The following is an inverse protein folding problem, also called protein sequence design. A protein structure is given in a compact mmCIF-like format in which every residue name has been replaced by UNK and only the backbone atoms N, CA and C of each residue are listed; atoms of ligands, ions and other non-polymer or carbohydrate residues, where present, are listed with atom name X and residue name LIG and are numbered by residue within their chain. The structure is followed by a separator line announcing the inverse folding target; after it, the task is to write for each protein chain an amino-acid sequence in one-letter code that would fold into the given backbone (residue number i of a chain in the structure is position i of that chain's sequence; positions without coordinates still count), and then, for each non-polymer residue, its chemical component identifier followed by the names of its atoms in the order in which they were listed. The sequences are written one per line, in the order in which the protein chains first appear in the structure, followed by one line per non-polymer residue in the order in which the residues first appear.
data_IF_763584599417
#
_entry.id   IF_763584599417
#
_cell.length_a   1.000
_cell.length_b   1.000
_cell.length_c   1.000
_cell.angle_alpha   90.00
_cell.angle_beta   90.00
_cell.angle_gamma   90.00
#
_symmetry.space_group_name_H-M   'P 1'
#
loop_
_entity.id
_entity.type
_entity.pdbx_description
1 polymer ?
#
# COMPACT_ATOMS: atom_id res chain seq x y z
N UNK A 1 9.68 -5.10 18.17
CA UNK A 1 8.40 -4.64 17.35
C UNK A 1 8.21 -5.67 15.96
N UNK A 2 9.15 -6.49 15.85
CA UNK A 2 9.23 -6.79 13.89
C UNK A 2 8.01 -7.97 14.14
N UNK A 3 7.32 -8.08 14.67
CA UNK A 3 6.01 -9.14 14.93
C UNK A 3 4.57 -7.81 15.70
N UNK A 4 4.62 -6.83 15.79
CA UNK A 4 3.57 -6.22 16.05
C UNK A 4 2.59 -6.22 14.85
N UNK A 5 1.50 -6.49 14.69
CA UNK A 5 -0.03 -6.94 14.11
C UNK A 5 0.23 -5.02 13.69
N UNK A 6 0.66 -3.63 14.23
CA UNK A 6 -0.05 -3.12 13.96
C UNK A 6 1.40 -2.61 13.05
N UNK A 7 2.48 -2.47 13.48
CA UNK A 7 3.92 -2.07 12.89
C UNK A 7 3.91 -2.62 11.11
N UNK A 8 3.39 -3.56 11.38
CA UNK A 8 3.28 -4.93 10.37
C UNK A 8 1.93 -4.50 9.03
N UNK A 9 0.95 -3.90 9.68
CA UNK A 9 -0.05 -2.94 8.62
C UNK A 9 0.49 -2.11 8.12
N UNK A 10 0.90 -0.96 8.95
CA UNK A 10 1.44 0.17 8.61
C UNK A 10 2.50 -0.39 7.55
N UNK A 11 3.36 -0.76 7.22
CA UNK A 11 4.66 -1.35 6.52
C UNK A 11 3.69 -1.75 5.05
N UNK A 12 2.43 -2.44 4.95
CA UNK A 12 1.87 -2.65 4.40
C UNK A 12 1.17 -1.75 3.60
N UNK A 13 0.94 -0.21 4.18
CA UNK A 13 0.10 0.82 3.90
C UNK A 13 1.29 1.53 3.49
N UNK A 14 2.47 1.75 3.98
CA UNK A 14 3.48 2.31 2.79
C UNK A 14 3.76 1.88 1.56
N UNK A 15 3.77 0.81 1.34
CA UNK A 15 4.29 -0.44 0.10
C UNK A 15 2.84 -0.40 -1.37
N UNK A 16 1.59 0.14 -0.39
CA UNK A 16 0.90 -0.16 -1.30
C UNK A 16 -0.20 1.20 -1.31
N UNK A 17 -0.07 2.42 -0.85
CA UNK A 17 -0.71 3.32 -1.11
C UNK A 17 -2.08 3.20 -1.15
N UNK A 18 -2.52 2.80 -0.65
CA UNK A 18 -4.30 2.60 -0.35
C UNK A 18 -4.67 3.61 1.00
N UNK A 19 -5.94 4.12 1.20
CA UNK A 19 -6.15 4.56 2.00
C UNK A 19 -6.81 3.98 2.78
N UNK A 20 -6.90 3.90 4.37
CA UNK A 20 -6.99 2.82 5.08
C UNK A 20 -8.56 2.56 5.33
N UNK A 21 -9.36 3.34 5.37
CA UNK A 21 -10.76 2.56 4.83
C UNK A 21 -10.56 1.69 3.72
N UNK A 22 -10.13 1.59 2.72
CA UNK A 22 -10.16 1.07 1.33
C UNK A 22 -10.21 -1.08 1.82
N UNK A 23 -9.04 -0.88 3.10
CA UNK A 23 -8.89 -2.17 3.46
C UNK A 23 -9.80 -3.16 4.10
N UNK A 24 -10.85 -2.48 4.37
CA UNK A 24 -12.29 -2.84 4.68
C UNK A 24 -12.91 -3.75 4.15
N UNK A 25 -12.61 -3.34 2.94
CA UNK A 25 -12.86 -4.56 1.32
C UNK A 25 -12.16 -4.58 0.16
N UNK A 26 -10.78 -4.56 0.32
CA UNK A 26 -10.10 -4.52 -0.80
C UNK A 26 -9.64 -6.08 -1.12
N UNK A 27 -9.91 -6.30 -2.08
CA UNK A 27 -9.35 -7.89 -2.39
C UNK A 27 -7.46 -7.95 -2.43
N UNK A 28 -7.08 -8.78 -2.21
CA UNK A 28 -5.43 -9.40 -2.10
C UNK A 28 -6.06 -10.72 -2.57
N UNK A 29 -4.97 -10.91 -3.87
CA UNK A 29 -4.73 -11.81 -4.37
C UNK A 29 -3.46 -12.42 -4.26
N UNK A 30 -2.90 -13.38 -3.67
CA UNK A 30 -1.78 -14.11 -3.14
C UNK A 30 -0.97 -14.48 -4.26
N UNK A 31 -1.80 -15.25 -5.30
CA UNK A 31 -0.92 -15.96 -6.63
C UNK A 31 -0.52 -15.06 -7.37
N UNK A 32 -1.47 -14.00 -8.05
CA UNK A 32 -1.10 -13.10 -9.25
C UNK A 32 -0.56 -11.74 -8.45
N UNK A 33 -0.05 -11.70 -6.66
CA UNK A 33 0.54 -10.77 -6.16
C UNK A 33 -0.14 -9.20 -6.50
N UNK A 34 -1.49 -8.91 -6.04
CA UNK A 34 -1.71 -7.51 -6.06
C UNK A 34 -2.47 -7.12 -5.05
N UNK A 35 -3.00 -5.83 -4.48
CA UNK A 35 -4.57 -5.68 -3.94
C UNK A 35 -5.04 -5.17 -5.02
N UNK A 36 -6.83 -5.08 -5.32
CA UNK A 36 -6.83 -4.67 -5.66
C UNK A 36 -8.76 -3.80 -4.93
N UNK A 37 -8.93 -2.91 -5.12
CA UNK A 37 -10.12 -1.58 -4.97
C UNK A 37 -9.95 -0.30 -4.55
N UNK A 38 -10.79 -0.17 -3.65
CA UNK A 38 -10.54 1.48 -3.22
C UNK A 38 -12.20 2.42 -3.10
N UNK A 39 -12.19 3.42 -2.87
CA UNK A 39 -13.17 4.00 -2.09
C UNK A 39 -14.17 5.38 -2.92
N UNK A 40 -13.10 5.92 -3.34
CA UNK A 40 -13.69 7.44 -3.69
C UNK A 40 -14.10 8.01 -5.31
N UNK A 41 -13.78 7.08 -5.79
CA UNK A 41 -14.20 7.84 -7.66
C UNK A 41 -14.13 6.48 -8.81
N UNK A 42 -14.33 6.13 -9.77
CA UNK A 42 -14.45 5.04 -10.74
C UNK A 42 -13.41 4.64 -10.76
N UNK A 43 -12.08 6.02 -11.33
CA UNK A 43 -10.39 5.47 -11.07
C UNK A 43 -10.04 4.57 -10.15
N UNK A 44 -10.79 5.51 -8.75
CA UNK A 44 -10.11 4.95 -8.25
C UNK A 44 -10.90 3.46 -6.96
N UNK A 45 -11.48 2.84 -7.49
CA UNK A 45 -12.54 2.02 -6.23
C UNK A 45 -12.11 0.58 -7.05
N UNK A 46 -11.38 0.26 -8.62
CA UNK A 46 -10.84 -0.99 -9.05
C UNK A 46 -9.33 -1.19 -9.04
N UNK A 47 -8.89 0.13 -8.97
CA UNK A 47 -7.35 0.18 -8.98
C UNK A 47 -6.95 -0.82 -8.43
N UNK A 48 -5.54 -1.37 -9.16
CA UNK A 48 -4.66 -2.56 -8.72
C UNK A 48 -3.33 -2.26 -8.49
N UNK A 49 -2.94 -2.36 -7.22
CA UNK A 49 -1.29 -2.18 -6.85
C UNK A 49 -0.69 -3.64 -6.56
N UNK A 50 0.19 -3.93 -7.36
CA UNK A 50 1.42 -4.84 -7.11
C UNK A 50 1.84 -4.51 -6.03
N UNK A 51 1.74 -5.72 -5.11
CA UNK A 51 2.05 -6.40 -3.87
C UNK A 51 3.83 -6.44 -3.70
N UNK A 52 4.51 -5.82 -3.49
CA UNK A 52 6.11 -5.48 -3.70
C UNK A 52 6.74 -6.78 -2.80
N UNK A 53 8.04 -7.27 -3.33
CA UNK A 53 8.18 -8.59 -2.96
C UNK A 53 8.39 -8.40 -0.97
N UNK A 54 9.64 -7.21 -1.10
CA UNK A 54 9.76 -6.84 0.27
C UNK A 54 8.40 -6.89 0.85
N UNK A 55 7.00 -6.70 1.33
CA UNK A 55 5.92 -6.83 2.16
C UNK A 55 5.35 -8.36 1.52
N UNK A 56 5.48 -9.06 0.83
CA UNK A 56 4.92 -10.01 0.30
C UNK A 56 4.60 -10.88 1.21
N UNK A 57 5.47 -11.67 2.43
CA UNK A 57 5.67 -12.30 3.16
C UNK A 57 4.37 -11.53 4.49
N UNK A 58 4.46 -9.96 4.40
CA UNK A 58 3.64 -9.52 5.73
C UNK A 58 2.74 -9.90 5.89
N UNK A 59 2.34 -9.57 4.27
CA UNK A 59 1.18 -9.75 3.23
C UNK A 59 0.13 -11.47 3.80
N UNK A 60 1.09 -11.97 3.28
CA UNK A 60 0.68 -13.81 3.28
C UNK A 60 0.69 -14.06 4.54
N UNK A 61 1.35 -13.41 5.90
CA UNK A 61 1.25 -13.90 6.77
C UNK A 61 -0.24 -13.53 7.42
N UNK A 62 -0.40 -11.89 7.25
CA UNK A 62 -1.92 -11.42 7.79
C UNK A 62 -3.16 -11.88 7.00
N UNK A 63 -3.43 -12.53 5.72
CA UNK A 63 -4.53 -13.08 5.22
C UNK A 63 -4.57 -14.61 5.93
N UNK A 64 -3.04 -14.92 6.57
CA UNK A 64 -3.11 -16.65 6.91
C UNK A 64 -4.01 -16.07 8.42
N UNK A 65 -3.28 -15.46 9.07
CA UNK A 65 -4.14 -15.24 10.53
C UNK A 65 -5.44 -14.75 10.79
N UNK A 66 -5.75 -13.92 9.72
CA UNK A 66 -7.57 -13.13 9.46
C UNK A 66 -8.01 -13.54 8.17
N UNK A 67 -9.02 -13.34 8.27
CA UNK A 67 -9.79 -13.53 7.31
C UNK A 67 -10.08 -11.90 5.91
N UNK A 68 -9.16 -11.12 6.73
CA UNK A 68 -8.67 -9.93 5.96
C UNK A 68 -7.85 -9.27 6.19
N UNK A 69 -7.31 -8.06 5.46
CA UNK A 69 -5.60 -7.80 5.60
C UNK A 69 -6.30 -6.88 6.93
N UNK A 70 -7.31 -6.11 7.21
CA UNK A 70 -7.96 -5.32 8.04
C UNK A 70 -8.89 -5.63 8.79
N UNK A 71 -8.89 -6.48 10.21
CA UNK A 71 -10.09 -6.88 10.80
C UNK A 71 -10.69 -6.51 11.96
N UNK A 72 -10.21 -5.05 12.08
CA UNK A 72 -10.69 -3.80 12.89
C UNK A 72 -11.24 -3.25 11.75
N UNK A 73 -11.72 -1.86 12.52
CA UNK A 73 -12.36 -0.63 11.78
C UNK A 73 -11.04 0.36 11.81
N UNK A 74 -11.06 1.04 11.11
CA UNK A 74 -10.30 2.19 10.47
C UNK A 74 -9.67 3.20 11.81
N UNK A 75 -11.08 3.41 12.65
CA UNK A 75 -11.04 4.10 13.93
C UNK A 75 -10.58 3.57 15.06
N UNK A 76 -10.59 1.56 15.40
CA UNK A 76 -9.58 1.25 16.20
C UNK A 76 -8.18 0.99 15.42
N UNK A 77 -8.13 1.00 14.52
CA UNK A 77 -6.70 0.46 14.14
C UNK A 77 -5.73 2.24 14.53
N UNK A 78 -6.57 3.30 14.14
CA UNK A 78 -5.47 4.30 14.28
C UNK A 78 -5.22 4.67 15.87
N UNK A 79 -6.13 4.03 16.54
CA UNK A 79 -6.35 4.46 17.84
C UNK A 79 -5.26 3.64 18.72
N UNK A 80 -4.60 2.20 17.96
CA UNK A 80 -3.74 1.35 18.47
C UNK A 80 -2.41 1.46 17.86
N UNK A 81 -2.66 2.17 16.50
CA UNK A 81 -1.90 2.98 15.63
C UNK A 81 -0.45 4.06 16.72
N UNK A 82 -1.69 4.95 17.21
CA UNK A 82 -0.74 6.27 18.18
C UNK A 82 0.13 5.46 19.39
N UNK A 83 -1.09 4.64 20.12
CA UNK A 83 -0.56 3.51 21.18
C UNK A 83 0.78 3.07 21.33
N UNK A 84 1.31 2.49 19.81
CA UNK A 84 1.84 2.03 19.10
C UNK A 84 3.55 2.75 18.48
N UNK A 85 2.89 3.98 18.48
CA UNK A 85 3.83 5.06 17.65
C UNK A 85 4.43 5.67 19.39
N UNK A 86 3.67 6.34 20.32
CA UNK A 86 4.16 6.34 21.45
C UNK A 86 5.11 5.07 21.89
N UNK A 87 4.72 4.21 21.92
CA UNK A 87 5.66 2.97 23.26
C UNK A 87 7.09 2.76 21.75
N UNK A 88 6.89 3.60 20.87
CA UNK A 88 8.51 3.37 20.34
C UNK A 88 9.15 4.45 20.32
N UNK A 89 8.91 5.39 20.88
CA UNK A 89 9.40 6.88 20.56
C UNK A 89 9.16 7.82 19.59
N UNK A 90 8.58 7.18 18.73
CA UNK A 90 7.92 8.15 17.36
C UNK A 90 7.16 8.89 17.68
N UNK A 91 7.02 10.17 16.69
CA UNK A 91 6.19 11.56 16.74
C UNK A 91 5.04 10.77 16.31
N UNK A 92 3.80 11.39 16.54
CA UNK A 92 2.87 11.25 15.72
C UNK A 92 2.43 11.14 14.37
N UNK A 93 2.29 10.17 13.83
CA UNK A 93 1.99 9.93 12.01
C UNK A 93 0.39 9.68 11.95
N UNK A 94 -0.36 9.48 11.05
CA UNK A 94 -1.78 9.01 10.41
C UNK A 94 -1.81 8.18 9.42
N UNK A 95 -2.63 7.41 9.42
CA UNK A 95 -2.68 6.42 7.99
C UNK A 95 -2.37 7.45 6.84
N UNK A 96 -2.48 8.41 6.55
CA UNK A 96 -2.42 9.53 5.53
C UNK A 96 -0.64 9.47 4.92
N UNK A 97 -0.33 9.45 6.27
CA UNK A 97 0.99 9.56 5.93
C UNK A 97 1.96 8.27 5.41
N UNK A 98 1.48 7.30 5.61
CA UNK A 98 1.74 5.92 4.83
C UNK A 98 1.29 6.05 3.04
N UNK A 99 0.50 7.03 3.04
CA UNK A 99 0.16 7.03 1.67
C UNK A 99 0.85 8.03 0.58
N UNK A 100 1.37 8.81 1.45
CA UNK A 100 2.32 10.41 1.22
C UNK A 100 4.02 8.91 0.80
N UNK A 101 3.65 8.59 1.69
CA UNK A 101 5.53 7.59 1.81
C UNK A 101 5.25 6.76 0.75
N UNK A 102 4.14 6.11 0.71
CA UNK A 102 4.46 5.53 -0.78
C UNK A 102 4.62 6.31 -1.88
N UNK A 103 4.28 7.23 -2.36
CA UNK A 103 4.07 8.73 -3.15
C UNK A 103 5.65 9.24 -3.26
N UNK A 104 6.38 9.56 -2.10
CA UNK A 104 7.74 9.38 -2.02
C UNK A 104 8.35 8.77 -2.28
N UNK A 105 8.36 7.16 -1.92
CA UNK A 105 8.98 5.98 -2.48
C UNK A 105 9.24 6.35 -4.09
N UNK A 106 7.47 6.30 -4.81
CA UNK A 106 7.87 6.06 -5.94
C UNK A 106 8.70 7.39 -6.79
N UNK A 107 8.67 8.38 -6.14
CA UNK A 107 9.33 9.50 -6.51
C UNK A 107 10.73 9.33 -6.44
N UNK A 108 11.77 8.68 -5.56
CA UNK A 108 12.75 8.88 -4.86
C UNK A 108 13.32 7.12 -5.92
N UNK A 109 12.33 6.59 -6.16
CA UNK A 109 13.06 5.13 -7.14
C UNK A 109 12.85 5.10 -8.54
N UNK A 110 11.82 6.79 -8.54
CA UNK A 110 11.50 6.98 -10.10
C UNK A 110 10.22 5.59 -10.98
N UNK A 111 9.81 5.55 -10.16
CA UNK A 111 8.17 4.96 -10.58
C UNK A 111 7.52 6.20 -11.76
N UNK A 112 7.60 5.34 -12.68
CA UNK A 112 6.49 6.07 -13.84
C UNK A 112 5.78 6.92 -13.09
N UNK A 113 5.56 8.22 -13.59
CA UNK A 113 4.64 9.10 -12.72
C UNK A 113 2.75 8.80 -13.54
N UNK A 114 3.04 8.77 -14.32
CA UNK A 114 1.63 7.79 -14.89
C UNK A 114 1.36 6.69 -14.42
N UNK A 115 2.31 5.63 -13.89
CA UNK A 115 2.13 4.30 -13.20
C UNK A 115 1.60 4.86 -11.49
N UNK A 116 2.32 5.87 -11.31
CA UNK A 116 2.13 6.22 -9.71
C UNK A 116 0.71 6.83 -9.75
N UNK A 117 0.47 7.87 -10.31
CA UNK A 117 -0.88 8.46 -10.43
C UNK A 117 -2.17 6.93 -10.61
N UNK A 118 -1.87 6.27 -11.28
CA UNK A 118 -2.65 4.93 -11.82
C UNK A 118 -3.07 4.38 -10.02
N UNK A 119 -2.15 4.09 -9.36
CA UNK A 119 -1.55 2.99 -8.44
C UNK A 119 -2.14 4.06 -6.87
N UNK A 120 -1.87 5.44 -7.38
CA UNK A 120 -2.59 6.23 -6.37
C UNK A 120 -4.52 6.42 -6.45
N UNK A 121 -4.80 6.46 -7.69
CA UNK A 121 -6.25 6.41 -7.76
C UNK A 121 -6.59 7.80 -8.12
N UNK A 122 -5.42 8.89 -9.05
CA UNK A 122 -5.43 9.86 -9.18
C UNK A 122 -5.66 10.30 -10.64
N UNK A 123 -6.91 11.45 -10.77
CA UNK A 123 -7.42 11.53 -11.83
C UNK A 123 -6.43 11.91 -12.82
N UNK A 124 -6.52 11.04 -14.26
CA UNK A 124 -6.02 12.08 -15.50
C UNK A 124 -6.82 13.18 -16.08
N UNK A 125 -5.96 14.17 -16.50
CA UNK A 125 -6.19 15.46 -17.15
C UNK A 125 -6.66 15.04 -18.60
N UNK A 126 -5.77 14.42 -19.08
CA UNK A 126 -5.56 13.92 -20.15
C UNK A 126 -5.85 13.22 -21.22
N UNK A 127 -6.94 12.86 -21.99
CA UNK A 127 -7.71 11.59 -22.53
C UNK A 127 -6.94 11.21 -23.01
N UNK A 128 -5.88 10.86 -23.40
CA UNK A 128 -4.91 10.37 -24.65
C UNK A 128 -4.30 8.92 -23.07
N UNK A 129 -3.93 9.91 -22.24
CA UNK A 129 -3.38 8.57 -21.09
C UNK A 129 -4.68 7.54 -20.39
N UNK A 130 -5.97 7.85 -20.90
CA UNK A 130 -7.12 7.29 -20.21
C UNK A 130 -7.09 6.01 -21.25
N UNK A 131 -6.93 6.15 -22.93
CA UNK A 131 -7.18 5.02 -23.45
C UNK A 131 -5.88 4.40 -23.70
N UNK A 132 -5.05 5.35 -23.88
CA UNK A 132 -3.72 4.25 -23.61
C UNK A 132 -2.77 3.94 -22.91
N UNK A 133 -3.72 3.83 -21.79
CA UNK A 133 -3.65 3.74 -20.40
C UNK A 133 -3.44 2.28 -19.46
N UNK A 134 -3.95 1.04 -20.31
CA UNK A 134 -3.91 -0.48 -19.91
C UNK A 134 -2.63 -0.77 -19.54
N UNK A 135 -2.51 -0.70 -18.36
CA UNK A 135 -1.48 -1.64 -17.54
C UNK A 135 -1.47 -2.89 -16.67
N UNK A 136 -1.05 -3.88 -17.41
CA UNK A 136 -1.04 -4.98 -16.96
C UNK A 136 -0.59 -4.91 -15.61
N UNK A 137 -0.65 -6.03 -14.75
CA UNK A 137 -0.63 -5.77 -13.25
C UNK A 137 0.89 -6.37 -13.29
N UNK A 138 1.82 -7.02 -14.35
CA UNK A 138 3.46 -7.36 -14.58
C UNK A 138 3.86 -5.90 -14.89
N UNK A 139 3.54 -5.28 -15.71
CA UNK A 139 3.87 -3.83 -16.02
C UNK A 139 4.08 -3.04 -14.44
N UNK A 140 2.67 -3.23 -13.84
CA UNK A 140 2.84 -2.06 -12.45
C UNK A 140 4.08 -3.09 -11.47
N UNK A 141 4.28 -4.26 -11.68
CA UNK A 141 5.05 -4.56 -10.61
C UNK A 141 6.13 -4.30 -11.01
N UNK A 142 6.79 -4.27 -12.48
CA UNK A 142 8.06 -3.86 -12.56
C UNK A 142 8.64 -2.56 -12.12
N UNK A 143 7.16 -1.64 -12.33
CA UNK A 143 7.55 -0.24 -12.03
C UNK A 143 7.58 -0.27 -10.16
N UNK A 144 7.20 -1.09 -9.73
CA UNK A 144 6.51 -1.14 -7.92
C UNK A 144 8.09 -1.64 -7.81
N UNK A 145 8.73 -2.59 -8.52
CA UNK A 145 10.26 -3.18 -7.71
C UNK A 145 11.10 -2.50 -7.51
N UNK A 146 11.29 -1.51 -8.15
CA UNK A 146 11.89 -0.40 -8.61
C UNK A 146 12.40 0.30 -6.92
N UNK A 147 11.59 0.18 -6.35
CA UNK A 147 11.48 0.42 -4.69
C UNK A 147 12.53 -0.47 -4.24
N UNK A 148 13.79 -0.11 -3.63
CA UNK A 148 14.73 -0.71 -2.80
C UNK A 148 14.56 -0.39 -1.33
N UNK A 149 14.07 -1.54 -0.37
CA UNK A 149 13.70 -1.88 0.96
C UNK A 149 15.61 -2.01 1.45
N UNK A 150 15.28 -0.84 2.58
CA UNK A 150 16.84 -1.19 3.04
C UNK A 150 17.25 -2.43 4.15
N UNK A 151 17.72 -3.32 3.21
CA UNK A 151 18.05 -4.41 3.58
C UNK A 151 18.52 -4.26 5.34
N UNK A 152 18.60 -3.96 6.38
CA UNK A 152 19.38 -4.45 7.62
C UNK A 152 20.06 -5.35 7.58
N UNK A 153 21.33 -5.38 7.45
CA UNK A 153 22.51 -6.50 7.60
C UNK A 153 22.63 -6.31 9.27
N UNK A 154 21.85 -7.73 9.99
CA UNK A 154 21.98 -8.07 10.93
C UNK A 154 23.30 -7.91 11.61
N UNK A 155 23.50 -6.78 12.39
CA UNK A 155 24.89 -6.95 13.02
C UNK A 155 24.78 -7.83 14.10
#
# INVERSE_FOLDING_TARGET
HKNDPVVEFLLIMCYSGYRIKAYESIEVNLEQKYFRGGVKTNAGKDRIVPIHSGIYALVKRRIKNQDAILDITPGTFRNRMYETLEQIGMQRHTPHDARHTFSMLCEKYRVNENDRKRMLGHAFQDITNKVYGHRTVEELRKEIEKIKIPVKNST
#
